data_IF_756361766956
#
_entry.id   IF_756361766956
#
_cell.length_a   1.000
_cell.length_b   1.000
_cell.length_c   1.000
_cell.angle_alpha   90.00
_cell.angle_beta   90.00
_cell.angle_gamma   90.00
#
_symmetry.space_group_name_H-M   'P 1'
#
loop_
_entity.id
_entity.type
_entity.pdbx_description
1 polymer ?
#
# COMPACT_ATOMS: atom_id res chain seq x y z
N UNK A 1 -16.87 28.98 11.46
CA UNK A 1 -16.52 28.98 9.90
C UNK A 1 -15.50 27.68 10.01
N UNK A 2 -15.39 26.17 9.36
CA UNK A 2 -14.42 25.53 9.49
C UNK A 2 -12.89 25.78 9.12
N UNK A 3 -11.92 25.44 9.54
CA UNK A 3 -10.65 25.55 8.82
C UNK A 3 -9.90 24.33 8.19
N UNK A 4 -11.05 24.28 7.19
CA UNK A 4 -10.60 23.05 6.29
C UNK A 4 -9.33 23.95 4.99
N UNK A 5 -8.51 23.29 4.66
CA UNK A 5 -7.83 23.34 3.46
C UNK A 5 -7.87 23.62 2.41
N UNK A 6 -7.67 23.94 1.18
CA UNK A 6 -8.05 24.34 0.02
C UNK A 6 -7.32 22.93 -0.97
N UNK A 7 -7.58 22.64 -2.20
CA UNK A 7 -6.96 22.32 -3.34
C UNK A 7 -5.56 22.62 -3.53
N UNK A 8 -5.26 23.72 -3.45
CA UNK A 8 -3.64 24.49 -3.82
C UNK A 8 -2.84 24.19 -2.88
N UNK A 9 -3.57 24.45 -1.72
CA UNK A 9 -2.21 24.24 -0.13
C UNK A 9 -1.98 22.14 -0.65
N UNK A 10 -3.40 21.75 -0.31
CA UNK A 10 -3.24 19.98 -0.64
C UNK A 10 -2.32 19.92 -1.37
N UNK A 11 -2.26 20.28 -2.92
CA UNK A 11 -1.63 19.61 -3.93
C UNK A 11 -0.36 20.16 -3.74
N UNK A 12 -0.15 21.11 -3.76
CA UNK A 12 1.30 21.85 -3.37
C UNK A 12 2.02 21.27 -2.13
N UNK A 13 1.53 21.06 -0.87
CA UNK A 13 2.00 19.92 0.11
C UNK A 13 2.70 18.90 -0.22
N UNK A 14 2.09 18.14 -1.13
CA UNK A 14 1.84 16.37 -1.11
C UNK A 14 3.22 16.51 -2.72
N UNK A 15 3.19 17.28 -3.59
CA UNK A 15 4.21 17.73 -4.35
C UNK A 15 5.43 17.60 -3.97
N UNK A 16 5.70 18.74 -2.74
CA UNK A 16 6.65 19.22 -2.17
C UNK A 16 7.41 17.58 -1.11
N UNK A 17 6.47 17.11 -0.55
CA UNK A 17 6.55 16.16 -0.08
C UNK A 17 7.42 15.05 -1.02
N UNK A 18 7.09 14.58 -1.97
CA UNK A 18 7.14 13.42 -2.56
C UNK A 18 8.70 13.86 -3.49
N UNK A 19 9.22 15.14 -3.92
CA UNK A 19 10.11 15.33 -4.21
C UNK A 19 11.92 15.93 -3.27
N UNK A 20 11.31 16.38 -1.69
CA UNK A 20 11.84 16.86 -1.02
C UNK A 20 11.80 16.01 0.12
N UNK A 21 11.35 14.87 0.25
CA UNK A 21 11.30 14.41 1.71
C UNK A 21 12.39 14.04 2.78
N UNK A 22 13.36 13.81 1.84
CA UNK A 22 15.09 13.81 2.96
C UNK A 22 15.44 14.90 3.30
N UNK A 23 15.13 16.60 2.89
CA UNK A 23 15.16 17.88 3.95
C UNK A 23 14.27 17.95 4.09
N UNK A 24 12.60 17.51 4.43
CA UNK A 24 11.83 17.83 5.28
C UNK A 24 11.65 17.50 6.59
N UNK A 25 11.42 17.85 8.16
CA UNK A 25 11.08 17.44 9.14
C UNK A 25 9.98 17.55 10.05
N UNK A 26 9.21 17.27 10.85
CA UNK A 26 8.05 17.59 11.96
C UNK A 26 7.89 18.54 12.80
N UNK A 27 8.93 19.50 12.26
CA UNK A 27 9.17 20.64 13.04
C UNK A 27 8.01 21.51 11.97
N UNK A 28 7.33 22.99 12.64
CA UNK A 28 6.92 23.65 11.33
C UNK A 28 8.01 25.01 11.50
N UNK A 29 8.66 25.29 12.54
CA UNK A 29 9.42 26.64 11.63
C UNK A 29 10.85 26.19 10.75
N UNK A 30 11.45 24.95 10.44
CA UNK A 30 12.49 24.38 9.67
C UNK A 30 11.66 24.47 8.68
N UNK A 31 10.43 23.60 8.20
CA UNK A 31 9.63 23.33 7.05
C UNK A 31 9.02 24.20 6.58
N UNK A 32 8.89 25.60 7.42
CA UNK A 32 8.50 26.58 6.84
C UNK A 32 9.44 27.26 5.96
N UNK A 33 11.00 27.39 6.64
CA UNK A 33 12.34 28.25 6.06
C UNK A 33 12.04 26.58 4.54
N UNK A 34 12.40 26.08 4.70
CA UNK A 34 12.55 25.05 3.36
C UNK A 34 11.37 25.38 2.78
N UNK A 35 10.26 25.39 2.99
CA UNK A 35 9.33 26.06 1.55
C UNK A 35 9.53 26.94 0.78
N UNK A 36 10.26 28.23 1.82
CA UNK A 36 10.67 29.74 1.40
C UNK A 36 12.09 29.36 -0.25
N UNK A 37 12.86 28.62 0.48
CA UNK A 37 13.68 27.67 -0.27
C UNK A 37 13.16 27.23 -1.48
N UNK A 38 12.59 25.98 -1.46
CA UNK A 38 11.98 24.95 -2.29
C UNK A 38 11.02 25.93 -3.44
N UNK A 39 10.49 26.89 -3.20
CA UNK A 39 9.23 27.57 -4.09
C UNK A 39 8.93 28.95 -3.94
N UNK A 40 8.54 29.66 -5.17
CA UNK A 40 7.89 30.97 -4.96
C UNK A 40 6.74 30.80 -4.36
N UNK A 41 6.35 30.98 -3.19
CA UNK A 41 4.99 31.47 -3.00
C UNK A 41 4.92 33.02 -2.48
N UNK A 42 3.93 33.38 -3.31
CA UNK A 42 3.84 35.14 -3.34
C UNK A 42 3.19 35.76 -1.81
N UNK A 43 2.53 34.87 -0.95
CA UNK A 43 1.84 35.22 0.27
C UNK A 43 2.03 34.48 1.78
N UNK A 44 2.56 35.27 2.95
CA UNK A 44 3.02 34.78 3.94
C UNK A 44 1.94 33.61 4.35
N UNK A 45 0.96 33.94 4.33
CA UNK A 45 -0.69 33.17 4.69
C UNK A 45 -0.68 31.84 3.85
N UNK A 46 -0.25 32.14 2.18
CA UNK A 46 -0.26 30.25 1.84
C UNK A 46 1.22 29.89 2.05
N UNK A 47 2.09 30.16 2.29
CA UNK A 47 3.53 30.06 2.91
C UNK A 47 3.06 29.04 4.15
N UNK A 48 2.45 29.58 5.37
CA UNK A 48 2.12 29.01 6.66
C UNK A 48 0.94 27.90 6.29
N UNK A 49 -0.07 27.91 5.78
CA UNK A 49 -1.13 26.91 5.48
C UNK A 49 -0.19 26.03 4.94
N UNK A 50 0.69 26.24 3.59
CA UNK A 50 1.15 24.96 3.03
C UNK A 50 2.24 24.12 4.19
N UNK A 51 3.42 24.45 4.66
CA UNK A 51 4.05 24.34 5.61
C UNK A 51 3.29 24.00 7.05
N UNK A 52 2.19 24.21 6.97
CA UNK A 52 1.49 23.35 8.31
C UNK A 52 0.85 22.07 8.20
N UNK A 53 0.17 22.35 6.42
CA UNK A 53 -0.44 20.96 6.18
C UNK A 53 0.90 20.27 5.92
N UNK A 54 2.05 20.35 5.16
CA UNK A 54 3.56 19.58 5.11
C UNK A 54 3.79 19.14 6.79
N UNK A 55 4.00 19.50 7.72
CA UNK A 55 3.99 19.24 9.49
C UNK A 55 2.94 18.06 9.16
N UNK A 56 1.99 17.98 9.10
CA UNK A 56 0.38 17.20 9.63
C UNK A 56 0.77 16.12 8.83
N UNK A 57 1.06 16.15 7.12
CA UNK A 57 1.64 14.90 6.41
C UNK A 57 2.82 14.28 7.19
N UNK A 58 3.73 14.88 7.33
CA UNK A 58 4.86 14.05 7.54
C UNK A 58 4.62 13.14 9.36
N UNK A 59 3.70 13.85 9.88
CA UNK A 59 3.13 13.48 11.00
C UNK A 59 2.25 12.02 11.44
N UNK A 60 1.22 12.14 9.75
CA UNK A 60 1.03 10.97 9.40
C UNK A 60 1.95 9.95 8.78
N UNK A 61 2.99 10.52 8.06
CA UNK A 61 4.47 9.31 7.85
C UNK A 61 4.88 8.65 8.48
N UNK A 62 4.80 8.66 9.35
CA UNK A 62 5.62 8.15 10.71
C UNK A 62 5.18 6.78 10.98
N UNK A 63 3.57 6.95 11.15
CA UNK A 63 2.69 5.91 11.47
C UNK A 63 2.49 5.20 10.30
N UNK A 64 2.02 5.51 9.00
CA UNK A 64 1.86 4.53 8.38
C UNK A 64 1.85 5.36 7.00
N UNK A 65 1.80 4.78 5.68
CA UNK A 65 1.59 5.22 4.34
C UNK A 65 0.74 6.27 4.18
N UNK A 66 0.84 7.69 3.23
CA UNK A 66 0.16 8.01 3.08
C UNK A 66 -0.78 8.06 1.81
N UNK A 67 -2.12 7.93 2.08
CA UNK A 67 -2.40 7.43 0.13
C UNK A 67 -2.51 8.88 -0.54
N UNK A 68 -1.63 8.46 -1.56
CA UNK A 68 -1.85 9.63 -2.67
C UNK A 68 -0.33 10.21 -2.62
N UNK A 69 0.70 10.17 -2.16
CA UNK A 69 1.82 10.15 -1.86
C UNK A 69 2.61 9.42 -2.06
N UNK A 70 3.61 9.71 -3.15
CA UNK A 70 4.81 8.75 -3.73
C UNK A 70 6.18 9.08 -3.10
N UNK A 71 6.89 7.97 -2.16
CA UNK A 71 7.79 8.45 -1.80
C UNK A 71 8.32 7.73 -2.74
N UNK A 72 10.14 8.11 -3.21
CA UNK A 72 11.19 7.43 -3.80
C UNK A 72 11.36 6.24 -3.36
N UNK A 73 11.80 6.74 -2.36
CA UNK A 73 12.11 5.43 -0.66
C UNK A 73 11.21 4.23 -0.65
N UNK A 74 9.86 4.24 -0.74
CA UNK A 74 9.04 3.76 -0.96
C UNK A 74 8.60 2.84 -1.97
N UNK A 75 8.92 3.65 -2.94
CA UNK A 75 8.75 2.60 -4.25
C UNK A 75 9.94 1.85 -4.57
N UNK A 76 11.12 1.85 -4.24
CA UNK A 76 11.98 0.87 -3.81
C UNK A 76 11.84 0.12 -3.36
N UNK A 77 11.47 0.28 -1.74
CA UNK A 77 10.89 -0.67 -1.00
C UNK A 77 9.86 -1.71 -1.64
N UNK A 78 8.70 -0.83 -1.85
CA UNK A 78 7.95 -1.83 -2.60
C UNK A 78 8.36 -2.86 -3.77
N UNK A 79 8.62 -2.24 -4.45
CA UNK A 79 10.11 -2.82 -5.76
C UNK A 79 10.82 -4.04 -5.43
N UNK A 80 11.67 -4.18 -3.78
CA UNK A 80 12.40 -5.38 -3.54
C UNK A 80 11.05 -6.33 -2.95
N UNK A 81 10.29 -6.01 -2.20
CA UNK A 81 9.21 -6.87 -1.84
C UNK A 81 8.21 -7.51 -3.00
N UNK A 82 7.76 -6.72 -3.96
CA UNK A 82 7.21 -7.41 -5.19
C UNK A 82 7.87 -8.32 -6.27
N UNK A 83 9.36 -7.82 -6.23
CA UNK A 83 9.89 -8.87 -6.83
C UNK A 83 10.79 -9.86 -6.10
N UNK A 84 10.18 -10.27 -4.33
CA UNK A 84 10.71 -10.97 -4.14
C UNK A 84 10.25 -11.92 -4.26
N UNK A 85 11.06 -13.37 -4.96
CA UNK A 85 10.40 -14.53 -5.41
C UNK A 85 10.95 -15.71 -4.03
N UNK A 86 10.29 -16.52 -3.07
CA UNK A 86 10.43 -17.21 -2.17
C UNK A 86 11.56 -18.62 -2.22
N UNK A 87 12.30 -19.03 -1.70
CA UNK A 87 12.82 -19.90 -2.77
C UNK A 87 11.76 -21.54 -2.33
N UNK A 88 10.96 -21.49 -2.21
CA UNK A 88 9.51 -22.81 -1.80
C UNK A 88 8.18 -21.87 -2.69
N UNK A 89 8.13 -22.57 -3.32
CA UNK A 89 6.54 -21.75 -3.89
C UNK A 89 5.86 -22.66 -3.06
N UNK A 90 4.79 -22.17 -2.15
CA UNK A 90 3.79 -21.72 -1.33
C UNK A 90 2.89 -23.11 -2.33
N UNK A 91 2.63 -23.53 -3.61
CA UNK A 91 1.94 -24.09 -4.40
C UNK A 91 2.69 -25.64 -4.10
N UNK A 92 3.91 -25.76 -4.02
CA UNK A 92 4.41 -26.85 -3.87
C UNK A 92 4.57 -27.63 -2.80
N UNK A 93 3.13 -28.52 -2.36
CA UNK A 93 2.93 -29.60 -1.53
C UNK A 93 2.54 -31.25 -1.66
N UNK A 94 2.98 -31.59 -0.71
CA UNK A 94 3.15 -33.54 -0.98
C UNK A 94 1.48 -33.49 -1.26
N UNK A 95 0.94 -32.77 -0.99
CA UNK A 95 -0.29 -33.54 -0.51
C UNK A 95 -1.15 -32.72 -1.20
N UNK A 96 -2.14 -32.95 -2.28
CA UNK A 96 -3.12 -32.41 -2.95
C UNK A 96 -4.42 -32.73 -2.50
N UNK A 97 -5.08 -32.03 -1.99
CA UNK A 97 -6.96 -32.34 -1.47
C UNK A 97 -7.41 -31.87 -2.54
N UNK A 98 -8.55 -33.50 -3.22
CA UNK A 98 -9.02 -32.64 -4.00
C UNK A 98 -10.95 -33.71 -4.06
N UNK A 99 -11.86 -33.07 -3.92
CA UNK A 99 -13.31 -33.51 -4.10
C UNK A 99 -13.33 -34.47 -4.79
N UNK A 100 -14.75 -35.36 -4.65
CA UNK A 100 -14.68 -36.62 -5.24
C UNK A 100 -15.18 -36.09 -6.71
N UNK A 101 -16.16 -35.24 -7.08
CA UNK A 101 -16.41 -34.73 -8.48
C UNK A 101 -15.16 -34.11 -9.16
N UNK A 102 -14.35 -33.62 -8.93
CA UNK A 102 -12.86 -33.12 -9.51
C UNK A 102 -11.95 -34.04 -9.43
N UNK A 103 -11.73 -35.40 -9.06
CA UNK A 103 -11.25 -36.24 -9.17
C UNK A 103 -11.69 -36.58 -10.58
N UNK A 104 -13.34 -37.10 -11.07
CA UNK A 104 -13.44 -37.27 -12.73
C UNK A 104 -13.68 -36.90 -13.05
N UNK A 105 -13.46 -35.35 -13.05
CA UNK A 105 -13.26 -34.66 -13.96
C UNK A 105 -11.73 -34.76 -14.39
N UNK A 106 -10.44 -34.96 -13.72
CA UNK A 106 -9.13 -34.94 -13.62
C UNK A 106 -9.28 -36.53 -14.67
N UNK A 107 -10.01 -37.26 -14.32
CA UNK A 107 -10.14 -39.09 -15.03
C UNK A 107 -10.29 -38.52 -16.41
N UNK A 108 -11.44 -38.08 -16.69
CA UNK A 108 -11.90 -37.83 -17.99
C UNK A 108 -11.35 -36.75 -19.07
N UNK A 109 -10.19 -35.94 -18.19
CA UNK A 109 -8.87 -35.00 -19.36
C UNK A 109 -7.92 -36.01 -19.24
N UNK A 110 -7.67 -36.98 -19.03
CA UNK A 110 -6.74 -37.66 -18.67
C UNK A 110 -5.79 -37.95 -17.70
N UNK A 111 -5.83 -36.74 -17.00
CA UNK A 111 -4.72 -36.64 -15.95
C UNK A 111 -4.46 -37.89 -14.87
N UNK A 112 -4.54 -38.77 -14.88
CA UNK A 112 -4.45 -40.26 -14.08
C UNK A 112 -3.21 -40.00 -13.08
N UNK A 113 -2.31 -39.27 -13.30
CA UNK A 113 -1.14 -39.77 -12.62
C UNK A 113 -0.38 -38.58 -12.06
N UNK A 114 -1.44 -38.09 -11.03
CA UNK A 114 -0.60 -36.99 -10.59
C UNK A 114 0.15 -37.06 -8.98
N UNK A 115 1.04 -36.93 -8.87
CA UNK A 115 1.41 -37.23 -7.39
C UNK A 115 1.35 -36.54 -6.37
N UNK A 116 0.63 -37.40 -5.29
CA UNK A 116 0.24 -36.69 -4.16
C UNK A 116 -1.14 -36.52 -4.14
N UNK A 117 -2.14 -36.62 -4.61
CA UNK A 117 -3.59 -36.62 -4.86
C UNK A 117 -4.25 -37.63 -3.84
N UNK A 118 -4.91 -36.79 -2.91
CA UNK A 118 -5.82 -37.16 -1.87
C UNK A 118 -7.19 -36.97 -1.87
N UNK A 119 -8.28 -37.64 -1.33
CA UNK A 119 -9.35 -37.26 -1.42
C UNK A 119 -10.14 -36.44 -0.20
N UNK A 120 -10.25 -35.75 -0.16
CA UNK A 120 -11.12 -35.08 1.21
C UNK A 120 -13.06 -34.72 0.90
N UNK A 121 -13.46 -35.82 2.13
CA UNK A 121 -14.54 -35.65 2.45
C UNK A 121 -15.08 -33.86 2.87
N UNK A 122 -15.30 -33.39 1.90
CA UNK A 122 -15.73 -31.46 2.12
C UNK A 122 -16.81 -31.48 3.28
N UNK A 123 -16.20 -31.31 4.38
CA UNK A 123 -17.34 -30.73 5.48
C UNK A 123 -17.61 -29.05 4.82
N UNK A 124 -18.12 -28.79 4.23
CA UNK A 124 -18.65 -27.70 4.21
C UNK A 124 -19.69 -27.16 5.42
N UNK A 125 -19.58 -25.87 6.39
CA UNK A 125 -19.89 -25.78 7.15
C UNK A 125 -21.05 -25.43 6.48
N UNK A 126 -22.57 -25.86 7.31
CA UNK A 126 -23.90 -25.50 6.56
C UNK A 126 -23.74 -23.89 6.61
N UNK A 127 -23.97 -23.40 5.19
CA UNK A 127 -24.42 -21.68 5.24
C UNK A 127 -25.32 -21.46 6.16
N UNK A 128 -25.13 -20.93 7.27
CA UNK A 128 -26.22 -19.95 7.95
C UNK A 128 -26.68 -19.02 6.85
N UNK A 129 -27.74 -19.16 6.15
CA UNK A 129 -28.82 -18.42 5.51
C UNK A 129 -29.28 -16.97 6.71
N UNK A 130 -28.77 -16.31 6.71
CA UNK A 130 -28.73 -15.11 7.18
C UNK A 130 -30.16 -14.84 6.54
N UNK A 131 -31.49 -15.10 7.80
CA UNK A 131 -32.41 -14.18 7.60
C UNK A 131 -32.51 -12.66 7.51
#
# INVERSE_FOLDING_TARGET
>A
MSRVRTKTVKKAAKLIIEKYYTRLTMDFHTNKRICEEIAIIPSKSLRNKIAGFVTHLMKRLRHSQVRGISIKLQEEERERRDNYVPEVSALEHDIIEVDPETKEMLQMLGFNNIPGLQLTQSQLPPYSRRS
#
